data_IF_068804940270
#
_entry.id   IF_068804940270
#
_cell.length_a   1.000
_cell.length_b   1.000
_cell.length_c   1.000
_cell.angle_alpha   90.00
_cell.angle_beta   90.00
_cell.angle_gamma   90.00
#
_symmetry.space_group_name_H-M   'P 1'
#
loop_
_entity.id
_entity.type
_entity.pdbx_description
1 polymer ?
#
# COMPACT_ATOMS: atom_id res chain seq x y z
N UNK A 1 -47.76 -1.95 -18.42
CA UNK A 1 -46.89 -3.03 -19.11
C UNK A 1 -45.77 -2.16 -19.32
N UNK A 2 -46.05 -1.11 -19.60
CA UNK A 2 -44.16 0.19 -19.25
C UNK A 2 -43.84 0.42 -18.21
N UNK A 3 -44.50 0.29 -16.64
CA UNK A 3 -43.77 0.47 -15.85
C UNK A 3 -42.84 -0.86 -14.96
N UNK A 4 -43.28 -2.20 -15.38
CA UNK A 4 -42.46 -2.81 -15.52
C UNK A 4 -41.31 -3.20 -16.18
N UNK A 5 -41.28 -2.90 -17.71
CA UNK A 5 -40.43 -2.85 -18.50
C UNK A 5 -39.15 -1.43 -17.95
N UNK A 6 -40.15 -0.41 -17.15
CA UNK A 6 -38.74 0.28 -17.04
C UNK A 6 -38.61 -0.04 -15.76
N UNK A 7 -38.80 -0.65 -14.80
CA UNK A 7 -38.54 -1.34 -13.44
C UNK A 7 -37.14 -2.24 -14.02
N UNK A 8 -37.33 -2.97 -15.10
CA UNK A 8 -36.60 -4.18 -15.61
C UNK A 8 -35.27 -3.04 -16.17
N UNK A 9 -35.39 -2.54 -16.90
CA UNK A 9 -33.76 -1.67 -17.46
C UNK A 9 -33.26 -0.93 -16.47
N UNK A 10 -34.04 -0.29 -15.57
CA UNK A 10 -33.08 0.37 -14.37
C UNK A 10 -32.68 -0.61 -13.60
N UNK A 11 -33.56 -1.99 -13.27
CA UNK A 11 -32.41 -3.50 -12.42
C UNK A 11 -31.11 -3.21 -13.47
N UNK A 12 -31.04 -3.49 -14.48
CA UNK A 12 -30.19 -3.89 -15.26
C UNK A 12 -28.76 -2.86 -15.62
N UNK A 13 -29.34 -1.20 -15.44
CA UNK A 13 -28.45 -0.18 -15.16
C UNK A 13 -27.73 -0.56 -14.08
N UNK A 14 -28.83 -1.00 -12.86
CA UNK A 14 -27.80 -1.13 -11.30
C UNK A 14 -26.86 -1.66 -11.27
N UNK A 15 -27.17 -3.71 -11.75
CA UNK A 15 -26.79 -4.52 -12.26
C UNK A 15 -25.32 -4.53 -13.25
N UNK A 16 -25.67 -3.83 -14.32
CA UNK A 16 -24.30 -3.42 -14.93
C UNK A 16 -23.43 -2.04 -14.39
N UNK A 17 -23.90 -1.20 -13.59
CA UNK A 17 -22.60 -0.63 -13.40
C UNK A 17 -22.15 -0.87 -12.20
N UNK A 18 -22.41 -2.02 -11.18
CA UNK A 18 -22.04 -2.94 -10.22
C UNK A 18 -21.37 -3.61 -10.69
N UNK A 19 -21.13 -4.31 -11.57
CA UNK A 19 -20.45 -5.13 -12.54
C UNK A 19 -19.12 -4.00 -13.08
N UNK A 20 -19.32 -3.59 -13.75
CA UNK A 20 -18.69 -2.48 -14.30
C UNK A 20 -17.47 -1.87 -13.02
N UNK A 21 -17.94 -1.67 -11.73
CA UNK A 21 -17.57 -1.54 -10.60
C UNK A 21 -16.52 -2.10 -9.98
N UNK A 22 -17.29 -3.55 -9.70
CA UNK A 22 -16.30 -4.41 -9.36
C UNK A 22 -15.07 -4.93 -10.10
N UNK A 23 -15.46 -5.24 -11.63
CA UNK A 23 -14.32 -5.10 -12.65
C UNK A 23 -13.19 -4.21 -12.22
N UNK A 24 -13.63 -2.99 -12.55
CA UNK A 24 -12.91 -2.06 -12.06
C UNK A 24 -11.78 -2.01 -10.89
N UNK A 25 -12.37 -2.52 -9.71
CA UNK A 25 -11.96 -2.37 -8.63
C UNK A 25 -10.66 -3.40 -8.84
N UNK A 26 -11.27 -4.55 -9.42
CA UNK A 26 -10.10 -6.21 -9.87
C UNK A 26 -8.82 -5.73 -10.42
N UNK A 27 -9.25 -4.91 -11.70
CA UNK A 27 -8.22 -4.53 -12.53
C UNK A 27 -7.08 -3.15 -11.53
N UNK A 28 -7.86 -2.47 -10.70
CA UNK A 28 -6.80 -1.42 -10.14
C UNK A 28 -6.30 -2.37 -9.03
N UNK A 29 -6.52 -3.50 -8.10
CA UNK A 29 -5.68 -4.11 -7.47
C UNK A 29 -4.50 -4.86 -8.07
N UNK A 30 -4.91 -5.15 -9.27
CA UNK A 30 -3.49 -5.94 -10.26
C UNK A 30 -2.30 -4.81 -10.63
N UNK A 31 -2.84 -3.41 -10.55
CA UNK A 31 -2.17 -2.43 -11.56
C UNK A 31 -1.49 -1.98 -10.14
N UNK A 32 -2.17 -2.09 -9.05
CA UNK A 32 -1.93 -1.28 -7.47
C UNK A 32 0.06 -2.27 -7.28
N UNK A 33 -0.43 -3.58 -7.33
CA UNK A 33 0.22 -4.47 -7.12
C UNK A 33 1.84 -4.75 -7.45
N UNK A 34 1.19 -4.39 -8.91
CA UNK A 34 2.68 -4.29 -9.42
C UNK A 34 3.85 -2.38 -9.43
N UNK A 35 2.60 -1.42 -9.14
CA UNK A 35 3.04 -0.24 -8.61
C UNK A 35 4.35 -0.10 -7.32
N UNK A 36 3.49 -1.32 -6.74
CA UNK A 36 4.35 -1.02 -5.51
C UNK A 36 5.61 -1.53 -4.75
N UNK A 37 5.72 -2.65 -5.71
CA UNK A 37 6.82 -3.61 -6.10
C UNK A 37 7.56 -2.46 -6.39
N UNK A 38 9.10 -2.58 -5.88
CA UNK A 38 9.98 -1.38 -6.25
C UNK A 38 11.06 -1.24 -5.34
N UNK A 39 12.43 -0.41 -5.37
CA UNK A 39 13.24 0.53 -4.24
C UNK A 39 12.48 1.72 -4.20
N UNK A 40 12.15 1.96 -3.18
CA UNK A 40 11.79 3.06 -2.69
C UNK A 40 12.44 3.86 -1.49
N UNK A 41 12.69 5.06 -1.39
CA UNK A 41 13.68 6.39 -1.04
C UNK A 41 12.58 6.88 0.11
N UNK A 42 13.45 6.82 1.16
CA UNK A 42 12.87 7.55 2.40
C UNK A 42 14.04 8.58 3.12
N UNK A 43 13.40 9.54 2.33
CA UNK A 43 13.89 11.03 2.88
C UNK A 43 14.45 11.24 4.81
N UNK A 44 13.69 11.09 4.89
CA UNK A 44 13.47 11.05 6.82
C UNK A 44 14.65 10.04 7.08
N UNK A 45 14.71 9.20 6.32
CA UNK A 45 15.97 7.66 7.79
C UNK A 45 16.88 7.90 6.70
N UNK A 46 17.15 8.41 5.39
CA UNK A 46 17.93 8.31 4.71
C UNK A 46 18.68 7.18 4.26
N UNK A 47 17.27 6.18 3.91
CA UNK A 47 17.39 4.52 3.37
C UNK A 47 16.44 4.19 2.32
N UNK A 48 16.66 3.30 1.59
CA UNK A 48 16.33 2.74 0.35
C UNK A 48 15.34 1.20 1.08
N UNK A 49 14.00 1.13 0.80
CA UNK A 49 13.62 0.01 0.96
C UNK A 49 12.99 -0.57 -0.23
N UNK A 50 13.77 -1.72 -0.74
CA UNK A 50 12.91 -2.59 -1.79
C UNK A 50 11.92 -3.49 -1.00
N UNK A 51 10.16 -3.15 -1.64
CA UNK A 51 9.09 -4.11 -1.69
C UNK A 51 9.03 -4.68 -2.54
N UNK A 52 8.56 -5.85 -2.05
CA UNK A 52 8.39 -6.93 -2.92
C UNK A 52 7.27 -7.60 -2.37
N UNK A 53 6.68 -8.42 -3.11
CA UNK A 53 5.24 -9.50 -3.05
C UNK A 53 6.37 -10.92 -2.95
N UNK A 54 5.83 -11.53 -1.91
CA UNK A 54 5.45 -12.86 -1.47
C UNK A 54 3.95 -13.75 -1.24
N UNK A 55 3.57 -14.09 -2.71
CA UNK A 55 2.42 -14.94 -2.75
C UNK A 55 1.01 -13.62 -1.60
N UNK A 56 0.97 -12.25 -2.58
CA UNK A 56 0.32 -11.66 -2.75
C UNK A 56 0.10 -10.80 -1.36
N UNK A 57 1.20 -11.00 -0.60
CA UNK A 57 1.91 -10.19 0.74
C UNK A 57 2.67 -9.41 0.29
N UNK A 58 2.65 -8.12 0.80
CA UNK A 58 4.04 -7.07 0.63
C UNK A 58 4.92 -7.32 1.30
N UNK A 59 6.30 -7.40 1.08
CA UNK A 59 7.04 -6.93 2.69
C UNK A 59 7.99 -6.17 2.24
N UNK A 60 9.03 -5.31 2.59
CA UNK A 60 9.45 -4.57 2.52
C UNK A 60 10.97 -4.57 3.99
N UNK A 61 12.22 -4.46 2.80
CA UNK A 61 13.53 -4.98 3.14
C UNK A 61 14.59 -3.26 3.49
N UNK A 62 14.71 -3.45 4.13
CA UNK A 62 16.23 -2.33 3.88
C UNK A 62 16.66 -2.78 2.97
N UNK A 63 17.47 -2.02 1.88
CA UNK A 63 18.69 -2.40 0.85
C UNK A 63 19.89 -1.17 0.91
N UNK A 64 19.74 -0.21 0.88
CA UNK A 64 21.02 0.77 1.25
C UNK A 64 20.25 1.72 2.34
N UNK A 65 21.71 2.18 3.41
CA UNK A 65 21.49 2.85 3.88
C UNK A 65 22.56 4.20 4.21
N UNK A 66 22.71 5.15 4.69
CA UNK A 66 23.61 6.15 4.53
C UNK A 66 24.75 5.40 5.70
N UNK A 67 25.96 5.88 6.13
CA UNK A 67 26.95 5.08 6.44
C UNK A 67 26.88 5.09 7.77
N UNK A 68 25.89 5.58 8.92
CA UNK A 68 25.83 5.73 10.17
C UNK A 68 24.58 5.04 10.58
N UNK A 69 23.97 4.34 9.56
CA UNK A 69 22.88 3.60 9.52
C UNK A 69 23.16 1.91 8.79
N UNK A 70 24.23 1.90 8.51
CA UNK A 70 24.92 -0.25 8.17
C UNK A 70 24.28 -1.07 8.89
N UNK A 71 24.31 -0.61 10.13
CA UNK A 71 23.70 -1.79 10.82
C UNK A 71 22.21 -2.47 10.63
N UNK A 72 21.48 -1.46 9.86
CA UNK A 72 20.08 -2.02 9.80
C UNK A 72 19.87 -2.04 8.15
N UNK A 73 20.84 -2.91 7.96
CA UNK A 73 20.78 -3.26 6.14
C UNK A 73 20.17 -4.60 6.56
N UNK A 74 19.45 -5.26 5.07
CA UNK A 74 18.48 -6.46 5.67
C UNK A 74 17.33 -6.08 6.34
N UNK A 75 17.16 -5.51 7.32
CA UNK A 75 16.48 -5.21 8.93
C UNK A 75 14.94 -5.35 7.61
N UNK A 76 13.57 -6.22 7.84
CA UNK A 76 12.91 -6.19 7.44
C UNK A 76 11.62 -4.72 8.05
N UNK A 77 10.94 -3.95 7.49
CA UNK A 77 10.78 -2.86 8.00
C UNK A 77 9.00 -2.47 7.56
N UNK A 78 8.68 -3.29 6.85
CA UNK A 78 7.21 -3.90 6.42
C UNK A 78 7.29 -5.36 6.39
N UNK A 79 6.01 -5.63 7.07
CA UNK A 79 5.77 -6.94 6.93
C UNK A 79 3.90 -7.25 7.19
N UNK A 80 3.68 -8.06 6.31
CA UNK A 80 2.28 -8.86 6.26
C UNK A 80 1.31 -7.26 5.56
N UNK A 81 1.85 -6.93 4.07
CA UNK A 81 0.99 -5.92 4.12
C UNK A 81 0.23 -6.62 2.68
N UNK A 82 -1.16 -6.48 3.09
CA UNK A 82 -2.16 -6.64 1.95
C UNK A 82 -2.66 -5.59 1.00
N UNK A 83 -3.15 -5.68 0.07
CA UNK A 83 -4.03 -4.97 -0.82
C UNK A 83 -5.59 -4.75 -0.30
N UNK A 84 -5.93 -3.70 0.32
CA UNK A 84 -7.52 -3.08 1.07
C UNK A 84 -8.40 -2.97 0.20
N UNK A 85 -9.20 -2.04 0.78
CA UNK A 85 -10.20 -1.53 -0.21
C UNK A 85 -9.37 0.05 -0.63
N UNK A 86 -9.96 0.31 -1.52
CA UNK A 86 -9.91 1.91 -2.32
C UNK A 86 -7.88 2.19 -2.15
N UNK A 87 -7.24 1.46 -2.66
CA UNK A 87 -6.25 1.24 -3.02
C UNK A 87 -5.32 1.44 -1.53
N UNK A 88 -5.56 1.00 -0.78
CA UNK A 88 -4.69 1.58 0.41
C UNK A 88 -4.33 -0.05 1.06
N UNK A 89 -3.15 0.05 0.87
CA UNK A 89 -2.43 -1.60 1.56
C UNK A 89 -2.63 -1.31 3.34
N UNK A 90 -2.54 -2.24 3.65
CA UNK A 90 -2.58 -2.20 5.24
C UNK A 90 -1.18 -3.50 5.67
N UNK A 91 -0.88 -3.45 7.09
CA UNK A 91 0.10 -4.42 7.36
C UNK A 91 0.76 -3.58 8.78
N UNK A 92 2.30 -4.21 8.91
CA UNK A 92 2.76 -3.69 9.78
C UNK A 92 4.17 -2.90 9.75
N UNK A 93 4.32 -2.06 10.42
CA UNK A 93 5.70 -1.44 10.23
C UNK A 93 6.10 -1.91 11.14
N UNK A 94 8.33 -2.32 11.14
CA UNK A 94 8.97 -2.33 11.96
C UNK A 94 10.03 -1.12 12.05
N UNK A 95 9.80 -0.11 13.30
CA UNK A 95 10.78 0.91 13.25
C UNK A 95 12.23 -0.54 13.57
N UNK A 96 13.22 -0.01 12.16
CA UNK A 96 14.28 -0.67 12.48
C UNK A 96 15.48 0.23 13.55
N UNK A 97 15.05 1.24 14.46
CA UNK A 97 16.03 1.66 15.42
C UNK A 97 15.37 1.06 16.42
N UNK A 98 13.94 0.98 16.83
CA UNK A 98 13.82 0.20 18.31
C UNK A 98 12.89 -0.45 17.92
N UNK A 99 13.30 -1.37 17.03
CA UNK A 99 12.33 -2.60 16.69
C UNK A 99 10.76 -2.51 17.37
N UNK A 100 10.39 -1.45 17.69
CA UNK A 100 8.50 -1.44 17.22
C UNK A 100 8.19 -1.42 16.23
N UNK A 101 6.98 -2.25 16.74
CA UNK A 101 6.03 -2.71 15.60
C UNK A 101 4.58 -1.63 15.51
N UNK A 102 4.23 -1.11 14.47
CA UNK A 102 3.03 -0.16 14.23
C UNK A 102 1.84 -0.53 13.31
N UNK A 103 1.36 -0.40 13.32
CA UNK A 103 0.27 -0.48 12.14
C UNK A 103 0.64 0.38 11.27
N UNK A 104 0.53 -0.33 10.24
CA UNK A 104 0.80 1.13 8.39
C UNK A 104 0.14 0.64 7.64
N UNK A 105 -0.81 2.06 6.88
CA UNK A 105 -1.17 2.40 5.70
C UNK A 105 -0.06 2.31 5.21
N UNK A 106 -0.19 2.00 3.89
CA UNK A 106 0.45 2.40 2.53
C UNK A 106 -0.60 2.97 1.38
N UNK A 107 -0.35 4.44 0.80
CA UNK A 107 -1.24 4.43 -0.23
C UNK A 107 -0.30 5.27 -1.63
N UNK A 108 -0.62 4.46 -2.77
CA UNK A 108 0.06 5.24 -3.59
C UNK A 108 -0.56 6.47 -4.04
N UNK A 109 0.00 7.96 -4.93
CA UNK A 109 -0.31 8.73 -4.18
C UNK A 109 -0.32 9.05 -6.14
N UNK A 110 1.29 8.77 -6.61
CA UNK A 110 1.38 8.36 -7.37
C UNK A 110 2.04 7.22 -7.92
N UNK A 111 2.84 7.71 -9.72
CA UNK A 111 3.35 6.36 -9.77
C UNK A 111 4.35 5.99 -9.38
N UNK A 112 5.15 6.90 -8.32
CA UNK A 112 6.53 6.77 -7.91
C UNK A 112 6.27 7.81 -6.67
N UNK A 113 5.44 8.06 -5.88
CA UNK A 113 5.51 8.55 -4.21
C UNK A 113 4.47 7.70 -3.83
N UNK A 114 4.87 6.83 -2.71
CA UNK A 114 4.13 6.45 -1.61
C UNK A 114 4.17 7.13 -0.47
N UNK A 115 3.00 6.89 -0.26
CA UNK A 115 2.71 7.83 1.47
C UNK A 115 2.22 6.48 2.25
N UNK A 116 3.12 6.96 3.13
CA UNK A 116 3.35 5.93 4.95
C UNK A 116 2.93 6.22 5.83
N UNK A 117 1.65 5.83 6.00
CA UNK A 117 0.92 6.40 7.17
C UNK A 117 1.06 5.30 8.34
N UNK A 118 1.62 5.52 9.59
CA UNK A 118 1.65 4.64 10.73
C UNK A 118 0.79 4.99 11.75
N UNK A 119 0.62 3.93 12.84
CA UNK A 119 -0.38 4.20 13.85
C UNK A 119 0.09 3.47 14.99
N UNK A 120 -0.03 3.28 16.55
CA UNK A 120 -0.20 2.75 17.37
C UNK A 120 -1.21 1.40 17.27
N UNK A 121 -0.68 0.38 17.43
CA UNK A 121 -1.71 -0.52 17.85
C UNK A 121 -3.25 -0.73 18.18
N UNK A 122 -2.47 -0.43 19.59
CA UNK A 122 -3.49 -0.20 20.92
C UNK A 122 -4.59 1.33 20.97
N UNK A 123 -4.12 2.28 20.44
CA UNK A 123 -4.90 3.33 20.48
C UNK A 123 -5.35 3.97 18.95
N UNK A 124 -5.04 3.67 18.18
CA UNK A 124 -4.79 4.05 16.75
C UNK A 124 -4.04 5.42 16.25
N UNK A 125 -3.95 6.01 17.17
CA UNK A 125 -3.19 7.31 17.12
C UNK A 125 -2.33 7.19 16.04
N UNK A 126 -2.21 8.17 15.28
CA UNK A 126 -1.06 8.58 14.19
C UNK A 126 0.17 8.93 14.61
N UNK A 127 1.48 8.01 14.39
CA UNK A 127 2.81 7.95 15.39
C UNK A 127 3.41 9.02 14.25
N UNK A 128 3.39 8.81 12.81
CA UNK A 128 3.87 9.34 11.88
C UNK A 128 3.24 9.17 10.26
N UNK A 129 3.47 10.30 9.51
CA UNK A 129 3.27 10.32 7.89
C UNK A 129 4.58 10.80 7.15
N UNK A 130 5.03 10.25 5.85
CA UNK A 130 5.78 9.85 5.30
C UNK A 130 5.63 9.56 3.75
N UNK A 131 6.58 10.37 3.17
CA UNK A 131 6.38 10.21 1.53
C UNK A 131 7.81 9.87 1.40
N UNK A 132 7.65 8.23 0.30
CA UNK A 132 8.85 7.46 -0.18
C UNK A 132 8.58 8.04 -1.71
N UNK A 133 9.82 7.95 -2.31
CA UNK A 133 9.85 8.45 -3.77
C UNK A 133 10.70 6.64 -4.44
N UNK A 134 9.90 6.60 -5.61
CA UNK A 134 10.16 5.35 -5.88
C UNK A 134 11.81 5.79 -6.75
N UNK A 135 12.51 5.33 -6.81
CA UNK A 135 13.88 5.05 -7.24
C UNK A 135 13.68 4.22 -8.27
N UNK A 136 13.75 5.21 -9.63
CA UNK A 136 13.52 4.19 -11.17
C UNK A 136 15.33 3.90 -11.15
N UNK A 137 15.23 2.92 -11.57
CA UNK A 137 16.83 3.00 -12.32
C UNK A 137 16.87 3.98 -13.36
#
# INVERSE_FOLDING_TARGET
METNMMLVWLGLLVVGGLIMFLVREQFQGADLQHNLVGVWFNEHLNVQVLIYDVDSIFQGSIVWADNMNSSILGTRVLENVRVGMFKKCKGYYIDPASAKEFDVTLQLKSKSVLKVTTFHKNTQDQVFVQEWKLIKP
#
